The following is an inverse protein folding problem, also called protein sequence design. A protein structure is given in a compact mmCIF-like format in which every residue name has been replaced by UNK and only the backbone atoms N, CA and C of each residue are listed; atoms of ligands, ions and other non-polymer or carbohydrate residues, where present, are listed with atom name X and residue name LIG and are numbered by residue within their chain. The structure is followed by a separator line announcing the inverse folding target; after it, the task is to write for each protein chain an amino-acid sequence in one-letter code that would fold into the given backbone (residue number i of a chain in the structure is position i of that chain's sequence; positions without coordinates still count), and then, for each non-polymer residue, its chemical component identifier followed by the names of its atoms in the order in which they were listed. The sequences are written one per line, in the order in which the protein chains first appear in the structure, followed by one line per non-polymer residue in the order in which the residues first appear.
data_IF_198316884257
#
_entry.id   IF_198316884257
#
_cell.length_a   1.000
_cell.length_b   1.000
_cell.length_c   1.000
_cell.angle_alpha   90.00
_cell.angle_beta   90.00
_cell.angle_gamma   90.00
#
_symmetry.space_group_name_H-M   'P 1'
#
loop_
_entity.id
_entity.type
_entity.pdbx_description
1 polymer ?
#
# COMPACT_ATOMS: atom_id res chain seq x y z
N UNK A 1 1.68 -9.96 18.94
CA UNK A 1 0.70 -8.08 19.30
C UNK A 1 -0.47 -7.81 17.63
N UNK A 2 0.86 -8.07 16.58
CA UNK A 2 -0.45 -8.05 15.19
C UNK A 2 -0.83 -9.12 14.41
N UNK A 3 -0.76 -10.17 14.84
CA UNK A 3 -1.61 -11.14 14.33
C UNK A 3 -2.90 -11.50 13.41
N UNK A 4 -3.63 -10.72 14.24
CA UNK A 4 -4.71 -10.23 13.61
C UNK A 4 -5.28 -9.53 12.64
N UNK A 5 -3.84 -8.32 12.52
CA UNK A 5 -3.87 -7.72 11.49
C UNK A 5 -3.39 -8.23 10.01
N UNK A 6 -1.98 -9.44 10.11
CA UNK A 6 -2.21 -10.04 9.36
C UNK A 6 -3.09 -11.06 8.91
N UNK A 7 -4.06 -11.49 9.46
CA UNK A 7 -5.10 -12.31 9.17
C UNK A 7 -6.27 -11.69 8.17
N UNK A 8 -6.78 -10.12 8.51
CA UNK A 8 -7.50 -9.50 7.95
C UNK A 8 -6.54 -9.26 7.16
N UNK A 9 -5.44 -8.30 6.29
CA UNK A 9 -4.62 -8.28 5.66
C UNK A 9 -4.55 -9.65 4.70
N UNK A 10 -4.33 -10.54 4.67
CA UNK A 10 -4.98 -11.84 4.06
C UNK A 10 -6.21 -12.01 3.26
N UNK A 11 -6.82 -11.70 3.94
CA UNK A 11 -8.27 -11.38 3.26
C UNK A 11 -9.06 -10.12 2.76
N UNK A 12 -7.76 -9.39 2.28
CA UNK A 12 -7.95 -7.92 1.64
C UNK A 12 -8.27 -6.66 2.41
N UNK A 13 -8.51 -7.14 3.46
CA UNK A 13 -9.24 -5.86 5.19
C UNK A 13 -7.86 -5.23 5.26
N UNK A 14 -6.75 -4.97 4.56
CA UNK A 14 -5.75 -4.19 5.56
C UNK A 14 -6.02 -3.13 6.45
N UNK A 15 -5.38 -3.39 7.27
CA UNK A 15 -5.15 -2.31 8.39
C UNK A 15 -4.10 -1.04 7.99
N UNK A 16 -3.58 -1.12 7.12
CA UNK A 16 -2.53 -0.36 6.35
C UNK A 16 -1.50 -1.49 7.30
N UNK A 17 -0.26 -0.53 7.36
CA UNK A 17 0.93 -1.34 7.98
C UNK A 17 0.48 -2.41 8.95
N UNK A 18 1.17 -3.91 9.42
CA UNK A 18 1.08 -4.78 10.58
C UNK A 18 1.72 -4.07 11.79
N UNK A 19 1.56 -3.57 12.69
CA UNK A 19 1.96 -2.97 14.23
C UNK A 19 1.35 -3.44 15.28
N UNK A 20 0.25 -3.99 15.47
CA UNK A 20 -0.02 -4.69 17.13
C UNK A 20 -0.82 -3.55 17.18
N UNK A 21 -1.07 -2.20 16.66
CA UNK A 21 -2.26 -1.04 17.12
C UNK A 21 -3.69 -1.61 16.43
N UNK A 22 -4.27 -1.28 17.63
CA UNK A 22 -5.88 -1.50 16.87
C UNK A 22 -6.72 0.25 17.06
N UNK A 23 -6.53 0.55 16.00
CA UNK A 23 -6.89 1.99 15.60
C UNK A 23 -7.86 2.25 14.93
N UNK A 24 -8.31 3.67 14.45
CA UNK A 24 -9.23 4.06 13.60
C UNK A 24 -9.16 3.16 12.17
N UNK A 25 -7.86 2.66 11.33
CA UNK A 25 -7.63 2.31 10.34
C UNK A 25 -7.91 0.92 10.58
N UNK A 26 -7.67 -0.49 11.87
CA UNK A 26 -8.11 -1.17 12.17
C UNK A 26 -9.67 -1.66 12.56
N UNK A 27 -9.79 -0.44 13.34
CA UNK A 27 -11.42 -0.77 13.18
C UNK A 27 -12.13 -0.59 11.89
N UNK A 28 -12.00 -0.13 10.77
CA UNK A 28 -12.18 0.26 9.75
C UNK A 28 -12.27 -0.96 9.41
N UNK A 29 -10.91 -1.49 8.76
CA UNK A 29 -10.68 -2.77 8.12
C UNK A 29 -11.57 -4.18 8.87
N UNK A 30 -11.80 -3.75 10.50
CA UNK A 30 -12.79 -5.03 10.92
C UNK A 30 -14.01 -4.68 10.65
N UNK A 31 -14.45 -3.49 10.37
CA UNK A 31 -16.09 -3.00 10.27
C UNK A 31 -16.41 -3.61 8.73
N UNK A 32 -15.65 -3.62 7.94
CA UNK A 32 -15.87 -3.72 6.80
C UNK A 32 -15.41 -5.76 6.49
N UNK A 33 -14.48 -6.20 7.51
CA UNK A 33 -14.90 -7.60 6.94
C UNK A 33 -15.74 -8.27 7.90
N UNK A 34 -16.70 -7.76 8.93
CA UNK A 34 -17.87 -7.66 9.16
C UNK A 34 -18.90 -8.25 8.31
N UNK A 35 -19.30 -6.99 7.58
CA UNK A 35 -20.18 -6.64 6.26
C UNK A 35 -19.81 -7.76 5.71
N UNK A 36 -17.97 -8.08 4.90
CA UNK A 36 -18.13 -8.84 3.72
C UNK A 36 -18.70 -10.83 4.61
N UNK A 37 -18.02 -10.69 5.60
CA UNK A 37 -18.64 -12.07 6.15
C UNK A 37 -20.57 -12.01 6.75
N UNK A 38 -21.04 -10.54 6.48
CA UNK A 38 -22.41 -10.92 7.19
C UNK A 38 -22.69 -10.92 8.42
N UNK A 39 -21.44 -10.44 9.37
CA UNK A 39 -21.23 -10.47 10.71
C UNK A 39 -22.40 -9.25 11.33
N UNK A 40 -22.81 -8.98 12.75
CA UNK A 40 -23.05 -8.02 13.00
C UNK A 40 -21.43 -6.94 13.01
N UNK A 41 -22.02 -5.67 12.69
CA UNK A 41 -20.77 -4.46 12.61
C UNK A 41 -20.33 -3.50 13.76
N UNK A 42 -20.10 -4.67 14.53
CA UNK A 42 -18.84 -3.57 15.62
C UNK A 42 -18.14 -3.04 15.48
N UNK A 43 -17.31 -3.37 14.66
CA UNK A 43 -16.05 -2.72 14.56
C UNK A 43 -15.08 -2.61 15.53
N UNK A 44 -15.13 -4.22 16.49
CA UNK A 44 -14.57 -4.42 17.10
C UNK A 44 -13.73 -6.16 16.84
N UNK A 45 -12.68 -6.90 17.44
CA UNK A 45 -12.18 -7.90 17.27
C UNK A 45 -13.09 -8.72 18.43
N UNK A 46 -14.43 -9.07 18.56
CA UNK A 46 -15.52 -9.69 19.56
C UNK A 46 -15.36 -11.01 19.06
N UNK A 47 -15.84 -12.14 19.51
CA UNK A 47 -15.88 -13.40 20.27
C UNK A 47 -16.34 -14.07 18.46
N UNK A 48 -17.75 -13.58 17.71
CA UNK A 48 -17.78 -13.87 16.35
C UNK A 48 -16.96 -13.90 15.24
N UNK A 49 -15.88 -12.14 15.42
CA UNK A 49 -15.32 -12.10 14.06
C UNK A 49 -13.98 -12.53 14.25
N UNK A 50 -13.68 -13.01 15.26
CA UNK A 50 -12.16 -13.66 15.82
C UNK A 50 -12.38 -15.25 15.30
N UNK A 51 -13.27 -15.58 15.55
CA UNK A 51 -13.96 -17.25 14.91
C UNK A 51 -14.18 -16.93 13.28
N UNK A 52 -14.54 -16.08 12.92
CA UNK A 52 -14.22 -16.11 11.34
C UNK A 52 -12.97 -15.37 10.50
N UNK A 53 -12.10 -14.98 11.79
CA UNK A 53 -10.92 -14.45 10.38
C UNK A 53 -9.90 -15.70 10.93
N UNK A 54 -10.01 -16.70 11.38
CA UNK A 54 -8.93 -17.66 11.53
C UNK A 54 -8.64 -17.73 12.86
N UNK A 55 -7.28 -19.14 13.09
CA UNK A 55 -6.57 -19.66 14.01
C UNK A 55 -5.05 -18.33 14.52
N UNK A 56 -5.08 -17.61 15.62
CA UNK A 56 -3.96 -17.19 15.74
C UNK A 56 -2.27 -17.28 15.34
N UNK A 57 -2.66 -19.02 15.40
CA UNK A 57 -1.17 -19.53 15.09
C UNK A 57 -0.44 -19.33 13.85
N UNK A 58 -1.28 -18.89 13.15
CA UNK A 58 -0.49 -18.73 11.54
C UNK A 58 0.12 -17.46 11.12
N UNK A 59 -0.43 -16.46 12.09
CA UNK A 59 -0.14 -15.01 12.17
C UNK A 59 1.34 -14.51 11.81
N UNK A 60 2.00 -15.20 12.26
CA UNK A 60 3.75 -14.94 12.65
C UNK A 60 4.47 -16.40 11.65
N UNK A 61 5.53 -16.31 11.16
CA UNK A 61 6.51 -17.49 10.22
C UNK A 61 8.32 -16.61 10.86
N UNK A 62 8.88 -17.98 11.03
CA UNK A 62 9.96 -18.09 11.10
C UNK A 62 10.47 -17.73 9.36
N UNK A 63 11.66 -16.84 9.54
CA UNK A 63 11.84 -16.48 8.14
C UNK A 63 13.45 -16.03 8.55
N UNK A 64 14.20 -16.84 7.28
CA UNK A 64 15.47 -16.98 7.13
C UNK A 64 15.75 -15.93 6.03
N UNK A 65 16.77 -14.21 6.57
CA UNK A 65 17.02 -13.29 5.51
C UNK A 65 18.21 -13.98 4.25
N UNK A 66 17.70 -13.70 3.03
CA UNK A 66 18.37 -14.36 1.76
C UNK A 66 19.67 -13.42 1.41
N UNK A 67 20.86 -14.33 0.62
CA UNK A 67 21.55 -13.31 0.12
C UNK A 67 20.82 -12.44 -1.12
N UNK A 68 19.30 -12.64 -1.58
CA UNK A 68 18.53 -11.86 -2.35
C UNK A 68 17.94 -11.03 -2.21
N UNK A 69 17.50 -11.30 -0.59
CA UNK A 69 16.98 -10.13 0.03
C UNK A 69 18.23 -8.96 -0.02
N UNK A 70 19.34 -9.30 0.41
CA UNK A 70 20.32 -8.24 0.72
C UNK A 70 20.26 -7.45 -0.70
N UNK A 71 20.33 -8.34 -1.87
CA UNK A 71 21.19 -7.71 -3.41
C UNK A 71 20.42 -6.78 -3.51
N UNK A 72 19.02 -6.43 -3.06
CA UNK A 72 17.93 -5.23 -3.26
C UNK A 72 18.29 -4.45 -2.59
N UNK A 73 19.38 -4.37 -1.53
CA UNK A 73 19.63 -3.62 -0.81
C UNK A 73 20.41 -2.12 -1.63
N UNK A 74 20.37 -0.98 -2.17
CA UNK A 74 21.14 -0.40 -2.63
C UNK A 74 21.45 0.99 -2.02
N UNK A 75 22.44 1.74 -2.17
CA UNK A 75 22.46 3.20 -1.52
C UNK A 75 21.45 4.29 -2.18
N UNK A 76 20.95 5.02 -0.69
CA UNK A 76 19.84 5.93 -1.47
C UNK A 76 20.34 7.05 -2.03
N UNK A 77 19.56 6.89 -3.48
CA UNK A 77 19.73 8.32 -4.39
C UNK A 77 19.45 9.80 -4.21
N UNK A 78 20.10 10.74 -4.70
CA UNK A 78 20.47 11.78 -3.60
C UNK A 78 19.56 12.92 -4.31
N UNK A 79 18.35 12.45 -5.17
CA UNK A 79 17.81 13.25 -5.98
C UNK A 79 16.81 12.62 -7.20
N UNK A 80 16.13 12.63 -8.09
CA UNK A 80 14.88 12.43 -9.56
C UNK A 80 16.26 12.17 -10.13
N UNK A 81 17.53 13.38 -10.32
CA UNK A 81 18.69 12.90 -11.29
C UNK A 81 19.27 11.31 -11.29
N UNK A 82 19.46 11.27 -10.04
CA UNK A 82 20.41 10.31 -9.42
C UNK A 82 19.39 8.68 -9.70
N UNK A 83 18.30 9.38 -9.39
CA UNK A 83 16.84 8.08 -9.46
C UNK A 83 16.78 7.67 -11.14
N UNK A 84 16.57 8.60 -11.90
CA UNK A 84 16.53 8.66 -13.27
C UNK A 84 17.86 7.27 -13.99
N UNK A 85 18.40 8.10 -13.07
CA UNK A 85 20.40 6.81 -13.54
C UNK A 85 20.60 5.38 -13.25
N UNK A 86 19.48 4.96 -12.16
CA UNK A 86 19.53 3.86 -11.72
C UNK A 86 18.59 2.34 -12.70
N UNK A 87 19.01 1.21 -12.44
CA UNK A 87 18.33 0.32 -13.13
C UNK A 87 17.19 0.09 -12.75
N UNK A 88 17.02 0.45 -11.11
CA UNK A 88 15.49 0.34 -10.41
C UNK A 88 15.34 0.96 -8.90
N UNK A 89 14.62 1.37 -8.76
CA UNK A 89 13.86 2.09 -7.51
C UNK A 89 14.11 0.92 -6.20
N UNK A 90 15.13 0.39 -5.91
CA UNK A 90 14.57 -0.45 -5.00
C UNK A 90 14.98 -0.16 -3.82
N UNK A 91 14.90 -0.79 -2.71
CA UNK A 91 14.95 -0.78 -0.99
C UNK A 91 16.58 0.14 -0.90
N UNK A 92 16.44 0.74 0.35
CA UNK A 92 18.08 1.65 0.94
C UNK A 92 18.46 0.68 2.81
N UNK A 93 17.30 -0.01 3.13
CA UNK A 93 17.29 -0.76 4.17
C UNK A 93 16.88 -1.93 4.65
N UNK A 94 17.08 -2.83 5.26
CA UNK A 94 17.00 -4.19 5.17
C UNK A 94 15.90 -4.44 5.87
N UNK A 95 15.43 -3.84 6.87
CA UNK A 95 14.05 -3.67 7.59
C UNK A 95 13.30 -2.66 6.66
N UNK A 96 13.28 -1.77 6.11
CA UNK A 96 12.58 -1.75 5.03
C UNK A 96 11.99 -2.39 4.15
N UNK A 97 12.84 -3.76 3.80
CA UNK A 97 12.27 -4.60 2.29
C UNK A 97 11.76 -5.45 2.65
N UNK A 98 12.14 -5.66 4.29
CA UNK A 98 11.65 -6.93 5.00
C UNK A 98 10.26 -6.18 5.67
N UNK A 99 10.30 -4.72 5.85
CA UNK A 99 8.78 -4.25 6.61
C UNK A 99 7.80 -4.43 5.35
N UNK A 100 8.22 -3.88 4.61
CA UNK A 100 7.39 -4.24 2.88
C UNK A 100 6.98 -5.28 2.59
N UNK A 101 7.92 -6.21 2.91
CA UNK A 101 7.79 -7.79 2.50
C UNK A 101 6.72 -8.45 3.26
N UNK A 102 6.20 -7.83 4.38
CA UNK A 102 5.90 -8.51 5.58
C UNK A 102 4.34 -7.50 5.96
N UNK A 103 4.21 -6.05 5.10
CA UNK A 103 3.14 -5.41 5.29
C UNK A 103 3.06 -4.83 6.60
N UNK A 104 4.61 -4.42 7.46
CA UNK A 104 4.53 -3.89 8.20
C UNK A 104 5.34 -2.70 8.28
N UNK A 105 6.33 -2.50 9.51
CA UNK A 105 7.08 -1.22 9.87
C UNK A 105 8.61 -1.51 10.25
N UNK A 106 9.52 -1.30 9.92
CA UNK A 106 11.06 -1.39 10.00
C UNK A 106 10.94 -1.62 12.08
N UNK A 107 9.99 -0.32 12.24
CA UNK A 107 10.11 -0.47 14.04
C UNK A 107 9.39 -1.73 14.50
N UNK A 108 8.84 -2.41 14.05
CA UNK A 108 7.71 -3.81 14.32
C UNK A 108 8.59 -4.33 14.30
N UNK A 109 9.42 -4.30 13.28
CA UNK A 109 10.26 -6.21 13.35
C UNK A 109 11.70 -5.63 13.94
N UNK A 110 11.91 -4.53 14.17
CA UNK A 110 12.85 -4.63 15.31
C UNK A 110 12.28 -5.41 16.70
N UNK A 111 10.71 -4.49 17.48
CA UNK A 111 10.45 -4.94 18.06
C UNK A 111 10.09 -6.78 18.37
N UNK A 112 9.55 -7.21 17.28
CA UNK A 112 8.94 -8.21 17.22
C UNK A 112 10.81 -9.35 17.06
N UNK A 113 11.69 -8.52 16.75
CA UNK A 113 13.04 -9.21 17.05
C UNK A 113 14.29 -8.96 17.63
N UNK A 114 13.80 -8.82 19.07
CA UNK A 114 15.24 -7.62 20.12
C UNK A 114 16.55 -8.04 20.15
N UNK A 115 16.38 -9.22 19.74
CA UNK A 115 17.65 -9.59 20.11
C UNK A 115 18.88 -9.66 18.78
N UNK A 116 18.40 -9.04 17.60
CA UNK A 116 18.91 -9.07 16.32
C UNK A 116 19.45 -7.64 15.98
N UNK A 117 20.40 -7.02 15.67
CA UNK A 117 21.27 -6.13 16.00
C UNK A 117 21.65 -5.83 14.59
N UNK A 118 21.88 -6.98 13.66
CA UNK A 118 22.10 -6.73 12.44
C UNK A 118 21.87 -8.22 11.36
N UNK A 119 21.52 -7.69 9.99
CA UNK A 119 21.19 -8.87 9.13
C UNK A 119 21.73 -9.14 8.15
N UNK A 120 22.66 -10.04 8.04
CA UNK A 120 23.32 -10.72 7.19
C UNK A 120 22.53 -12.11 6.84
N UNK A 121 22.61 -12.65 5.61
CA UNK A 121 22.25 -13.62 5.24
C UNK A 121 22.56 -14.79 5.99
N UNK A 122 21.29 -15.44 6.11
CA UNK A 122 21.28 -16.55 7.46
C UNK A 122 20.44 -16.33 8.81
N UNK A 123 20.47 -14.78 8.71
CA UNK A 123 19.84 -14.38 9.85
C UNK A 123 18.21 -15.14 10.33
N UNK A 124 17.84 -15.27 11.64
CA UNK A 124 16.58 -15.76 11.39
C UNK A 124 15.66 -14.78 12.09
N UNK A 125 14.33 -14.59 11.41
CA UNK A 125 13.61 -13.50 12.21
C UNK A 125 12.28 -13.99 11.98
N UNK A 126 11.38 -13.58 13.24
CA UNK A 126 10.17 -13.56 13.41
C UNK A 126 9.63 -12.72 12.44
N UNK A 127 8.17 -12.89 11.49
CA UNK A 127 7.64 -11.61 10.52
C UNK A 127 6.43 -12.05 10.57
N UNK A 128 5.52 -10.75 10.46
CA UNK A 128 4.29 -11.14 9.87
C UNK A 128 3.96 -11.96 8.80
N UNK A 129 3.05 -13.26 9.04
CA UNK A 129 3.09 -14.39 8.14
C UNK A 129 1.86 -13.87 7.00
N UNK A 130 2.34 -13.57 5.77
CA UNK A 130 1.55 -13.37 4.81
C UNK A 130 0.94 -14.66 3.39
N UNK A 131 1.36 -15.58 3.90
CA UNK A 131 1.15 -16.87 3.36
C UNK A 131 -0.28 -17.47 3.15
N UNK A 132 -0.70 -17.80 2.00
CA UNK A 132 -2.38 -17.73 1.91
C UNK A 132 -3.00 -15.97 1.67
N UNK A 133 -2.28 -15.58 1.65
CA UNK A 133 -2.83 -14.37 1.00
C UNK A 133 -3.84 -14.10 -0.47
N UNK A 134 -5.20 -13.95 -0.36
CA UNK A 134 -6.38 -14.38 -1.23
C UNK A 134 -6.19 -13.17 -2.43
N UNK A 135 -6.04 -13.68 -3.41
CA UNK A 135 -6.49 -12.82 -4.35
C UNK A 135 -7.03 -12.02 -4.65
N UNK A 136 -7.52 -10.87 -5.08
CA UNK A 136 -8.64 -10.20 -5.06
C UNK A 136 -9.63 -10.87 -6.13
N UNK A 137 -11.12 -11.37 -6.11
CA UNK A 137 -12.05 -10.86 -7.31
C UNK A 137 -11.86 -9.81 -8.37
N UNK A 138 -12.56 -10.23 -9.58
CA UNK A 138 -12.78 -9.14 -10.82
C UNK A 138 -13.17 -8.22 -9.78
N UNK A 139 -12.64 -6.87 -10.05
CA UNK A 139 -13.62 -5.86 -9.20
C UNK A 139 -14.46 -5.33 -10.31
N UNK A 140 -15.52 -5.11 -9.59
CA UNK A 140 -16.48 -4.57 -10.42
C UNK A 140 -16.86 -3.06 -10.09
N UNK A 141 -16.39 -2.30 -9.39
CA UNK A 141 -16.83 -0.92 -9.04
C UNK A 141 -15.46 -0.55 -7.68
N UNK A 142 -15.04 0.89 -7.32
CA UNK A 142 -14.28 1.91 -6.51
C UNK A 142 -14.81 2.54 -5.72
N UNK A 143 -14.88 2.90 -4.38
CA UNK A 143 -15.44 3.94 -3.94
C UNK A 143 -13.99 4.51 -3.01
N UNK A 144 -13.85 5.58 -3.12
CA UNK A 144 -12.53 6.21 -2.31
C UNK A 144 -13.75 7.15 -1.02
N UNK A 145 -13.75 7.05 0.31
CA UNK A 145 -14.38 7.39 1.50
C UNK A 145 -13.04 8.31 1.87
N UNK A 146 -13.63 9.72 1.67
CA UNK A 146 -12.75 10.86 2.07
C UNK A 146 -12.47 11.08 3.38
N UNK A 147 -13.47 11.06 4.35
CA UNK A 147 -13.53 11.34 5.38
C UNK A 147 -12.90 9.86 6.13
N UNK A 148 -12.74 8.98 5.64
CA UNK A 148 -12.31 7.74 6.18
C UNK A 148 -10.97 7.64 5.56
N UNK A 149 -10.74 8.29 4.39
CA UNK A 149 -9.35 7.95 4.42
C UNK A 149 -9.20 6.85 3.65
N UNK A 150 -9.88 6.05 3.07
CA UNK A 150 -10.23 4.24 2.72
C UNK A 150 -10.08 4.25 1.61
N UNK A 151 -10.00 3.23 0.93
CA UNK A 151 -10.27 3.17 -0.27
C UNK A 151 -11.27 1.37 -0.29
N UNK A 152 -12.72 1.19 -0.57
CA UNK A 152 -13.48 0.28 -0.50
C UNK A 152 -13.58 -0.59 -2.38
N UNK A 153 -12.81 -1.51 -2.47
CA UNK A 153 -13.11 -2.23 -3.53
C UNK A 153 -14.63 -2.95 -3.53
N UNK A 154 -14.85 -3.30 -4.17
CA UNK A 154 -16.68 -4.44 -4.61
C UNK A 154 -16.26 -4.86 -6.24
N UNK A 155 -17.02 -6.03 -5.54
CA UNK A 155 -16.80 -7.30 -6.86
C UNK A 155 -18.30 -6.81 -8.02
N UNK A 156 -18.30 -7.70 -8.96
CA UNK A 156 -19.49 -7.60 -10.15
C UNK A 156 -20.94 -7.73 -9.32
N UNK A 157 -21.01 -8.20 -7.81
CA UNK A 157 -21.86 -8.41 -7.53
C UNK A 157 -22.52 -7.22 -6.78
N UNK A 158 -21.71 -6.62 -5.77
CA UNK A 158 -21.79 -5.31 -5.44
C UNK A 158 -21.61 -5.88 -4.06
N UNK A 159 -20.59 -6.56 -3.51
CA UNK A 159 -19.90 -7.29 -2.73
C UNK A 159 -18.78 -6.75 -2.29
N UNK A 160 -18.53 -5.84 -1.01
CA UNK A 160 -16.86 -5.18 -0.46
C UNK A 160 -15.55 -6.31 -0.46
N UNK A 161 -14.60 -6.34 -1.43
CA UNK A 161 -14.11 -7.61 -1.41
C UNK A 161 -12.39 -7.20 -0.97
N UNK A 162 -12.49 -5.82 -1.00
CA UNK A 162 -11.14 -4.98 -0.28
C UNK A 162 -11.52 -3.92 0.75
N UNK A 163 -10.65 -3.69 1.72
CA UNK A 163 -10.47 -2.02 2.24
C UNK A 163 -8.78 -2.06 2.63
N UNK A 164 -8.95 -1.02 2.14
CA UNK A 164 -7.22 -0.61 1.71
C UNK A 164 -7.54 1.01 2.73
N UNK A 165 -6.71 1.29 4.00
CA UNK A 165 -6.12 2.65 3.39
C UNK A 165 -5.49 3.40 2.73
N UNK A 166 -6.42 4.91 2.27
CA UNK A 166 -5.74 5.68 1.48
C UNK A 166 -5.55 7.33 2.02
N UNK A 167 -4.29 7.68 1.41
CA UNK A 167 -4.29 9.01 2.04
C UNK A 167 -4.99 9.77 0.01
N UNK A 168 -5.44 10.93 0.90
CA UNK A 168 -6.16 11.77 0.01
C UNK A 168 -5.20 13.07 -0.25
N UNK A 169 -5.80 13.49 -1.56
CA UNK A 169 -4.93 15.31 -1.42
C UNK A 169 -4.97 16.18 -0.54
N UNK A 170 -3.35 16.48 -0.17
CA UNK A 170 -3.56 17.58 1.36
C UNK A 170 -4.84 18.41 1.06
N UNK A 171 -4.68 19.23 -0.41
CA UNK A 171 -5.63 20.29 -0.56
C UNK A 171 -6.49 20.08 -1.04
N UNK A 172 -7.48 19.75 -0.42
CA UNK A 172 -8.98 19.81 -0.52
C UNK A 172 -9.32 19.82 -2.06
N UNK A 173 -9.28 21.20 -2.75
CA UNK A 173 -9.78 21.85 -3.59
C UNK A 173 -9.49 21.11 -4.75
N UNK A 174 -8.59 19.82 -4.57
CA UNK A 174 -7.88 19.24 -5.46
C UNK A 174 -8.60 17.56 -5.60
N UNK A 175 -9.46 17.26 -4.48
CA UNK A 175 -9.94 16.14 -4.68
C UNK A 175 -11.17 15.93 -5.73
N UNK A 176 -11.43 14.85 -6.73
CA UNK A 176 -12.51 15.42 -7.48
C UNK A 176 -13.80 15.03 -6.86
N UNK A 177 -14.41 15.83 -7.73
CA UNK A 177 -15.99 15.51 -7.34
C UNK A 177 -16.91 15.02 -8.65
N UNK A 178 -16.63 14.23 -9.70
CA UNK A 178 -16.88 14.10 -10.17
C UNK A 178 -17.15 12.47 -10.78
N UNK A 179 -17.90 12.11 -11.20
CA UNK A 179 -17.84 10.64 -11.29
C UNK A 179 -16.71 9.96 -12.00
N UNK A 180 -15.41 9.24 -11.85
CA UNK A 180 -14.40 8.86 -12.71
C UNK A 180 -14.46 7.58 -13.22
N UNK A 181 -13.66 7.11 -13.93
CA UNK A 181 -13.60 5.18 -14.20
C UNK A 181 -11.83 5.21 -14.62
N UNK A 182 -11.49 3.52 -14.20
CA UNK A 182 -10.07 3.54 -14.63
C UNK A 182 -9.95 3.57 -16.20
N UNK A 183 -9.04 4.44 -16.03
CA UNK A 183 -9.11 4.61 -17.59
C UNK A 183 -7.59 3.67 -17.77
N UNK A 184 -6.42 3.63 -17.75
CA UNK A 184 -5.18 3.15 -17.88
C UNK A 184 -4.28 2.39 -16.40
N UNK A 185 -3.81 1.04 -16.72
CA UNK A 185 -3.13 0.20 -15.83
C UNK A 185 -1.90 0.00 -15.73
N UNK A 186 -1.13 0.30 -15.11
CA UNK A 186 0.21 -0.10 -15.14
C UNK A 186 1.24 -0.56 -13.82
N UNK A 187 1.29 -2.15 -13.91
CA UNK A 187 2.05 -2.63 -12.84
C UNK A 187 3.45 -2.28 -13.34
N UNK A 188 3.96 -1.99 -11.50
CA UNK A 188 5.19 -1.68 -11.58
C UNK A 188 5.90 -0.54 -12.58
N UNK A 189 5.15 0.60 -12.95
CA UNK A 189 5.24 1.19 -13.80
C UNK A 189 6.52 2.22 -14.07
N UNK A 190 7.42 2.70 -14.95
CA UNK A 190 7.98 3.81 -14.62
C UNK A 190 7.22 5.16 -14.29
N UNK A 191 8.50 6.31 -13.33
CA UNK A 191 7.58 7.50 -13.16
C UNK A 191 8.51 8.55 -14.20
N UNK A 192 7.62 9.50 -14.95
CA UNK A 192 7.72 10.64 -15.39
C UNK A 192 7.71 11.61 -14.25
N UNK A 193 8.80 12.36 -14.10
CA UNK A 193 9.24 13.55 -13.50
C UNK A 193 9.29 15.06 -14.64
N UNK A 194 8.34 15.27 -14.30
CA UNK A 194 8.27 16.42 -15.34
C UNK A 194 8.37 17.71 -14.42
N UNK A 195 9.48 18.94 -14.89
CA UNK A 195 10.42 19.90 -14.25
C UNK A 195 8.98 21.28 -14.09
N UNK A 196 8.10 20.73 -15.13
CA UNK A 196 6.99 21.91 -14.98
C UNK A 196 6.16 21.85 -13.92
N UNK A 197 5.95 20.33 -13.48
CA UNK A 197 5.00 20.37 -12.05
C UNK A 197 5.57 20.02 -10.81
N UNK A 198 6.81 19.67 -11.19
CA UNK A 198 7.55 19.43 -9.55
C UNK A 198 8.38 20.91 -9.33
N UNK A 199 8.45 21.65 -9.74
CA UNK A 199 8.99 23.00 -10.13
C UNK A 199 10.34 22.97 -9.02
N UNK A 200 9.47 23.35 -8.11
CA UNK A 200 10.66 23.39 -6.59
C UNK A 200 11.70 22.77 -6.39
N UNK A 201 11.36 21.04 -6.65
CA UNK A 201 12.75 19.91 -6.80
C UNK A 201 13.50 20.25 -8.14
N UNK A 202 12.91 20.44 -9.52
CA UNK A 202 13.53 20.74 -10.14
C UNK A 202 14.29 22.12 -10.41
N UNK A 203 14.27 22.87 -9.68
CA UNK A 203 15.23 24.24 -9.28
C UNK A 203 16.02 23.91 -8.37
N UNK A 204 15.53 23.04 -7.35
CA UNK A 204 17.02 22.58 -6.47
C UNK A 204 17.84 21.48 -7.26
N UNK A 205 17.52 20.75 -7.82
CA UNK A 205 18.45 19.75 -8.61
C UNK A 205 19.14 20.63 -10.40
N UNK A 206 18.69 21.57 -10.51
CA UNK A 206 19.20 21.89 -12.19
C UNK A 206 18.53 20.97 -13.02
N UNK A 207 17.21 20.62 -12.96
CA UNK A 207 16.78 19.57 -14.13
C UNK A 207 15.82 20.52 -15.09
N UNK A 208 15.92 20.68 -16.23
CA UNK A 208 15.09 21.46 -17.10
C UNK A 208 14.45 20.47 -18.47
N UNK A 209 14.32 19.40 -17.93
CA UNK A 209 14.16 18.60 -19.37
C UNK A 209 12.90 16.93 -18.25
N UNK A 210 12.32 16.64 -19.03
CA UNK A 210 11.67 15.61 -18.18
C UNK A 210 12.52 14.37 -18.26
N UNK A 211 12.51 13.58 -16.63
CA UNK A 211 13.83 12.38 -16.36
C UNK A 211 12.49 10.94 -16.15
N UNK A 212 13.07 10.30 -17.18
CA UNK A 212 12.20 8.93 -16.63
C UNK A 212 12.90 8.51 -15.34
N UNK A 213 12.19 8.14 -14.66
CA UNK A 213 12.42 7.20 -13.03
C UNK A 213 12.28 5.76 -13.53
N UNK A 214 13.27 4.77 -13.58
CA UNK A 214 12.84 3.05 -13.58
C UNK A 214 11.52 2.96 -12.58
N UNK A 215 11.13 1.19 -12.92
CA UNK A 215 10.24 1.37 -12.04
C UNK A 215 11.29 0.85 -10.30
N UNK A 216 10.28 0.54 -9.51
CA UNK A 216 10.60 0.02 -8.27
C UNK A 216 9.73 0.16 -6.70
N UNK A 217 9.70 -0.43 -5.95
CA UNK A 217 9.36 -0.19 -4.43
C UNK A 217 9.17 1.24 -4.33
N UNK A 218 10.70 1.78 -4.42
CA UNK A 218 10.87 3.05 -4.02
C UNK A 218 10.58 4.34 -5.12
N UNK A 219 9.69 3.94 -6.07
CA UNK A 219 9.06 4.67 -7.14
C UNK A 219 8.13 6.02 -6.51
N UNK A 220 8.14 7.66 -6.75
CA UNK A 220 7.15 8.25 -6.41
C UNK A 220 5.71 7.67 -6.27
N UNK A 221 5.31 7.03 -7.49
CA UNK A 221 4.22 6.31 -7.70
C UNK A 221 4.17 4.77 -6.90
N UNK A 222 5.08 4.24 -6.38
CA UNK A 222 5.33 3.13 -5.83
C UNK A 222 5.07 1.28 -6.89
N UNK A 223 4.47 0.81 -6.61
CA UNK A 223 4.48 -0.17 -7.38
C UNK A 223 3.16 -0.67 -8.70
N UNK A 224 2.15 0.13 -8.19
CA UNK A 224 1.61 0.17 -9.07
C UNK A 224 0.87 1.45 -9.71
N UNK A 225 0.19 1.64 -10.56
CA UNK A 225 -0.34 2.70 -11.24
C UNK A 225 -2.04 2.45 -11.99
N UNK A 226 -2.83 3.04 -10.92
CA UNK A 226 -4.09 2.68 -11.90
C UNK A 226 -4.55 4.38 -12.15
N UNK A 227 -4.74 4.77 -13.56
CA UNK A 227 -4.80 6.45 -14.02
C UNK A 227 -6.62 6.59 -14.41
N UNK A 228 -7.02 7.56 -13.56
CA UNK A 228 -8.34 7.87 -13.68
C UNK A 228 -8.59 8.24 -14.93
N UNK A 229 -10.24 8.63 -15.04
CA UNK A 229 -10.27 9.36 -16.54
C UNK A 229 -10.45 11.04 -15.88
N UNK A 230 -10.12 11.38 -15.01
CA UNK A 230 -9.32 13.00 -14.97
C UNK A 230 -7.90 12.92 -15.35
N UNK A 231 -7.26 13.56 -16.10
CA UNK A 231 -5.79 13.51 -16.39
C UNK A 231 -5.18 14.15 -15.30
N UNK A 232 -4.01 13.82 -15.07
CA UNK A 232 -3.16 13.79 -14.03
C UNK A 232 -3.29 13.05 -12.53
N UNK A 233 -5.05 12.36 -12.33
CA UNK A 233 -5.32 11.59 -11.14
C UNK A 233 -5.16 9.88 -11.70
N UNK A 234 -5.00 9.92 -10.64
CA UNK A 234 -4.25 8.15 -9.82
C UNK A 234 -4.49 7.33 -8.67
N UNK A 235 -4.87 6.27 -8.67
CA UNK A 235 -5.00 5.50 -7.41
C UNK A 235 -3.20 4.72 -7.46
N UNK A 236 -2.78 4.78 -6.58
CA UNK A 236 -1.26 4.51 -6.89
C UNK A 236 -0.32 3.65 -5.74
N UNK A 237 0.61 3.17 -5.53
CA UNK A 237 1.71 2.85 -4.71
C UNK A 237 1.88 3.87 -3.84
N UNK A 238 2.96 3.89 -2.59
CA UNK A 238 3.71 4.50 -2.55
C UNK A 238 5.37 4.05 -1.91
N UNK A 239 6.24 4.85 -1.99
CA UNK A 239 7.46 4.34 -1.04
C UNK A 239 7.33 4.47 0.21
N UNK A 240 6.44 5.43 0.84
CA UNK A 240 5.83 5.64 2.29
C UNK A 240 4.97 5.15 3.00
N UNK A 241 5.08 3.49 3.07
CA UNK A 241 3.64 3.26 3.41
C UNK A 241 3.17 3.04 4.82
N UNK A 242 3.79 3.57 5.97
CA UNK A 242 3.73 3.88 7.47
C UNK A 242 3.32 5.27 7.25
N UNK A 243 2.90 6.49 6.02
CA UNK A 243 2.06 7.38 6.28
C UNK A 243 1.16 7.55 5.32
N UNK A 244 0.66 6.83 5.14
CA UNK A 244 -0.71 6.44 4.43
C UNK A 244 -1.75 6.93 5.60
N UNK A 245 -2.93 7.64 5.30
CA UNK A 245 -3.80 8.05 5.99
C UNK A 245 -3.21 8.91 7.30
N UNK A 246 -1.69 9.73 6.58
CA UNK A 246 -1.42 10.46 7.70
C UNK A 246 -1.21 12.08 6.78
N UNK A 247 -0.40 11.60 5.95
CA UNK A 247 -0.15 12.62 5.27
C UNK A 247 -1.12 12.99 3.67
N UNK A 248 -1.01 14.27 3.36
CA UNK A 248 -2.04 14.11 2.31
C UNK A 248 -1.25 13.96 1.10
N UNK A 249 -1.37 13.87 -0.13
CA UNK A 249 -0.72 13.75 -1.22
C UNK A 249 -0.77 14.80 -2.36
N UNK A 250 -0.25 15.08 -3.50
CA UNK A 250 -0.64 16.15 -4.06
C UNK A 250 -1.71 16.30 -5.27
N UNK A 251 -3.06 15.03 -4.85
CA UNK A 251 -3.78 15.54 -5.77
C UNK A 251 -4.44 13.36 -6.13
N UNK A 252 -3.32 12.82 -5.95
CA UNK A 252 -3.59 11.35 -6.08
C UNK A 252 -4.05 10.50 -4.90
N UNK A 253 -4.84 9.58 -5.24
CA UNK A 253 -5.15 8.25 -4.27
C UNK A 253 -3.90 7.61 -3.94
N UNK A 254 -2.89 7.62 -2.60
CA UNK A 254 -1.88 7.03 -2.33
C UNK A 254 -2.40 5.58 -1.63
N UNK A 255 -1.99 4.28 -1.84
CA UNK A 255 -1.51 2.75 -0.94
C UNK A 255 -0.53 2.26 -0.82
N UNK A 256 -0.48 1.89 0.25
CA UNK A 256 0.91 0.91 0.21
C UNK A 256 1.13 0.14 -0.94
N UNK A 257 1.81 0.15 -1.14
CA UNK A 257 2.27 -0.52 -2.35
C UNK A 257 2.05 -2.15 -2.20
N UNK A 258 1.92 -2.86 -1.26
CA UNK A 258 0.99 -4.11 -1.31
C UNK A 258 -0.26 -4.39 -1.81
N UNK A 259 -1.10 -2.94 -1.06
CA UNK A 259 -2.50 -2.96 -1.73
C UNK A 259 -2.61 -2.22 -2.75
N UNK A 260 -1.40 -1.65 -3.37
CA UNK A 260 -2.00 -1.19 -4.82
C UNK A 260 -1.21 -2.30 -5.58
N UNK A 261 -0.50 -3.32 -5.65
CA UNK A 261 -0.37 -4.12 -5.97
C UNK A 261 -1.56 -5.41 -6.30
N UNK A 262 -2.41 -5.93 -4.83
CA UNK A 262 -3.31 -6.21 -4.94
C UNK A 262 -4.37 -5.96 -5.89
N UNK A 263 -4.47 -4.75 -5.81
CA UNK A 263 -5.76 -3.79 -6.96
C UNK A 263 -5.86 -3.91 -7.90
N UNK A 264 -3.59 -3.42 -8.78
CA UNK A 264 -3.86 -3.36 -10.13
C UNK A 264 -4.20 -4.54 -10.69
N UNK A 265 -4.29 -5.59 -10.38
CA UNK A 265 -3.90 -7.18 -10.93
C UNK A 265 -6.01 -7.18 -10.74
N UNK A 266 -6.82 -6.48 -10.45
CA UNK A 266 -7.53 -7.13 -10.08
C UNK A 266 -9.18 -5.98 -10.94
N UNK A 267 -8.63 -4.88 -10.90
CA UNK A 267 -9.26 -4.04 -12.02
C UNK A 267 -8.82 -3.59 -13.46
N UNK A 268 -9.73 -3.31 -14.73
CA UNK A 268 -9.83 -3.44 -16.07
C UNK A 268 -9.92 -1.77 -15.91
N UNK A 269 -9.67 -1.32 -17.09
CA UNK A 269 -10.55 -0.06 -17.79
C UNK A 269 -11.66 0.31 -17.64
N UNK A 270 -12.44 1.43 -17.51
CA UNK A 270 -13.98 1.23 -17.41
C UNK A 270 -14.49 1.02 -16.21
N UNK A 271 -13.99 0.70 -15.43
CA UNK A 271 -14.30 0.27 -13.69
C UNK A 271 -14.55 1.68 -13.33
N UNK A 272 -15.80 1.69 -12.93
CA UNK A 272 -16.35 2.95 -11.94
C UNK A 272 -15.62 3.59 -10.45
N UNK A 273 -15.36 4.50 -10.43
CA UNK A 273 -14.66 5.28 -9.28
C UNK A 273 -15.20 6.43 -8.67
N UNK A 274 -15.93 5.99 -7.79
CA UNK A 274 -16.88 6.94 -6.90
C UNK A 274 -15.81 7.89 -5.61
N UNK A 275 -15.75 8.97 -5.54
CA UNK A 275 -15.34 9.75 -4.50
C UNK A 275 -16.35 10.11 -3.60
N UNK A 276 -16.52 9.19 -2.33
CA UNK A 276 -17.63 10.01 -1.63
C UNK A 276 -17.02 10.82 -0.38
N UNK A 277 -17.12 12.06 0.24
CA UNK A 277 -17.13 13.07 1.49
C UNK A 277 -16.86 12.57 2.40
#
# INVERSE_FOLDING_TARGET
MGGWQALLDRLNFSCGTIDGHFAKRSRRAVTQFQIHRALATTGELDIETRLNLGKPGDAYIDYTVTAEDLARIVPRPKGYLEMSRLASLEYHDPWEMLAEKSHSTPTFLRQLNPAVTNLPAGTQLTLPNLEGTRKLPPVGRIVIMIAETTLLAFDTNNKVVACFPCSIAADKTKVPHQPLTVANIAPNPNYTFDPKVLTLAAQQEGITHKLILPPGPNSPVGTAWIGLSLPGYGIHGTPEPEDISRTGSHGCFRLANWNATKLVRAVRPGIPVEVVP
#
